data_IF_158211221786
#
_entry.id   IF_158211221786
#
_cell.length_a   1.000
_cell.length_b   1.000
_cell.length_c   1.000
_cell.angle_alpha   90.00
_cell.angle_beta   90.00
_cell.angle_gamma   90.00
#
_symmetry.space_group_name_H-M   'P 1'
#
loop_
_entity.id
_entity.type
_entity.pdbx_description
1 polymer ?
#
# COMPACT_ATOMS: atom_id res chain seq x y z
N UNK A 1 -11.11 -25.46 4.24
CA UNK A 1 -10.10 -25.01 5.45
C UNK A 1 -9.58 -24.10 4.88
N UNK A 2 -9.27 -23.42 5.83
CA UNK A 2 -8.23 -22.14 5.86
C UNK A 2 -7.49 -21.95 6.84
N UNK A 3 -6.18 -21.01 6.52
CA UNK A 3 -5.56 -20.65 7.92
C UNK A 3 -5.07 -18.74 7.80
N UNK A 4 -4.72 -18.23 8.96
CA UNK A 4 -4.32 -17.09 8.92
C UNK A 4 -3.15 -16.76 9.55
N UNK A 5 -2.26 -15.77 9.06
CA UNK A 5 -1.28 -15.20 9.79
C UNK A 5 -0.83 -14.10 9.98
N UNK A 6 -0.81 -13.29 10.78
CA UNK A 6 -0.55 -11.63 10.87
C UNK A 6 0.62 -11.42 10.69
N UNK A 7 1.64 -10.64 9.94
CA UNK A 7 2.63 -10.14 9.90
C UNK A 7 3.11 -8.66 10.09
N UNK A 8 4.23 -8.15 10.31
CA UNK A 8 4.26 -6.88 10.37
C UNK A 8 5.40 -6.53 11.39
N UNK A 9 6.08 -5.01 11.58
CA UNK A 9 7.09 -5.20 12.51
C UNK A 9 7.10 -4.51 14.08
N UNK A 10 5.81 -4.96 14.39
CA UNK A 10 5.76 -4.61 15.84
C UNK A 10 4.19 -5.32 16.14
N UNK A 11 3.80 -5.51 17.47
CA UNK A 11 2.19 -5.34 17.97
C UNK A 11 1.15 -4.64 17.01
N UNK A 12 0.08 -5.92 16.64
CA UNK A 12 -1.01 -5.36 16.26
C UNK A 12 -2.12 -4.25 16.43
N UNK A 13 -1.67 -3.97 17.84
CA UNK A 13 -2.29 -3.14 18.57
C UNK A 13 -2.02 -1.15 18.24
N UNK A 14 -0.48 -1.36 17.96
CA UNK A 14 0.29 -0.19 17.64
C UNK A 14 0.90 0.00 15.91
N UNK A 15 0.73 -1.25 15.48
CA UNK A 15 1.41 -1.03 13.91
C UNK A 15 0.09 -1.59 13.13
N UNK A 16 0.22 -1.17 11.78
CA UNK A 16 -0.33 -1.81 10.68
C UNK A 16 0.31 -3.19 10.47
N UNK A 17 -0.54 -3.98 9.97
CA UNK A 17 -0.07 -5.58 10.26
C UNK A 17 -0.36 -5.68 8.57
N UNK A 18 -0.71 -7.11 8.19
CA UNK A 18 -0.58 -8.01 6.90
C UNK A 18 -1.65 -8.64 7.57
N UNK A 19 -2.19 -9.57 7.11
CA UNK A 19 -3.25 -10.51 7.43
C UNK A 19 -2.67 -11.71 5.87
N UNK A 20 -2.49 -12.61 6.54
CA UNK A 20 -1.84 -13.38 4.97
C UNK A 20 -3.09 -14.40 5.24
N UNK A 21 -3.92 -14.90 4.51
CA UNK A 21 -4.92 -15.89 4.45
C UNK A 21 -4.82 -17.08 3.27
N UNK A 22 -4.68 -18.21 3.65
CA UNK A 22 -4.30 -19.55 3.02
C UNK A 22 -5.20 -20.34 3.00
N UNK A 23 -5.92 -20.52 1.44
CA UNK A 23 -7.13 -21.37 1.95
C UNK A 23 -6.45 -22.78 1.02
N UNK A 24 -6.38 -23.32 1.68
CA UNK A 24 -6.23 -24.99 1.65
C UNK A 24 -7.02 -25.62 0.18
N UNK A 25 -5.53 -25.93 -0.88
CA UNK A 25 -6.25 -26.89 -1.77
C UNK A 25 -6.23 -25.55 -3.25
N UNK A 26 -5.75 -24.39 -2.90
CA UNK A 26 -6.49 -22.96 -3.31
C UNK A 26 -4.53 -22.29 -4.04
N UNK A 27 -3.62 -22.31 -5.35
CA UNK A 27 -2.46 -22.18 -5.31
C UNK A 27 -2.37 -20.62 -6.08
N UNK A 28 -3.32 -20.01 -6.44
CA UNK A 28 -3.04 -18.67 -6.73
C UNK A 28 -4.51 -17.85 -7.01
N UNK A 29 -4.06 -16.35 -7.04
CA UNK A 29 -5.59 -15.66 -7.11
C UNK A 29 -5.13 -14.83 -7.92
N UNK A 30 -6.31 -15.09 -9.11
CA UNK A 30 -5.80 -13.53 -10.47
C UNK A 30 -6.16 -12.48 -9.41
N UNK A 31 -5.06 -11.28 -8.71
CA UNK A 31 -4.99 -10.04 -9.07
C UNK A 31 -5.61 -8.96 -10.05
N UNK A 32 -6.58 -8.39 -9.37
CA UNK A 32 -7.43 -7.27 -10.00
C UNK A 32 -6.24 -5.49 -10.03
N UNK A 33 -7.16 -4.72 -10.93
CA UNK A 33 -5.95 -3.75 -11.03
C UNK A 33 -6.53 -2.63 -9.53
N UNK A 34 -7.32 -3.08 -8.44
CA UNK A 34 -7.48 -2.36 -7.74
C UNK A 34 -6.68 -2.20 -6.38
N UNK A 35 -5.86 -3.17 -5.99
CA UNK A 35 -4.91 -2.96 -5.41
C UNK A 35 -3.65 -2.16 -6.24
N UNK A 36 -2.86 -1.31 -5.78
CA UNK A 36 -1.70 -0.94 -6.35
C UNK A 36 -0.61 -1.38 -5.84
N UNK A 37 0.01 -0.87 -4.31
CA UNK A 37 1.19 -1.13 -3.75
C UNK A 37 1.06 -1.14 -2.31
N UNK A 38 1.68 -1.82 -0.87
CA UNK A 38 1.94 -1.09 0.35
C UNK A 38 3.38 -0.32 0.22
N UNK A 39 3.64 0.63 0.68
CA UNK A 39 4.50 1.09 1.18
C UNK A 39 5.50 1.27 2.38
N UNK A 40 6.87 0.67 2.40
CA UNK A 40 7.57 0.26 3.19
C UNK A 40 8.74 1.47 3.63
N UNK A 41 9.09 1.92 4.34
CA UNK A 41 10.04 2.91 4.99
C UNK A 41 11.01 2.42 5.55
N UNK A 42 12.34 1.75 4.97
CA UNK A 42 13.07 0.83 6.02
C UNK A 42 14.57 0.83 5.02
N UNK A 43 15.49 1.96 5.80
CA UNK A 43 17.14 1.70 5.17
C UNK A 43 17.06 0.35 4.88
N UNK A 44 17.06 -0.39 5.78
CA UNK A 44 17.83 -1.70 5.95
C UNK A 44 16.96 -2.82 5.06
N UNK A 45 15.83 -2.56 4.79
CA UNK A 45 15.15 -3.71 3.69
C UNK A 45 15.50 -3.34 2.49
N UNK A 46 15.81 -1.90 2.04
CA UNK A 46 16.15 -1.26 1.23
C UNK A 46 17.67 -1.52 0.58
N UNK A 47 18.27 -1.94 1.20
CA UNK A 47 19.95 -2.36 0.95
C UNK A 47 19.99 -3.80 0.99
N UNK A 48 19.22 -4.33 1.61
CA UNK A 48 18.78 -5.73 1.43
C UNK A 48 18.51 -6.43 -0.02
N UNK A 49 17.49 -5.27 -0.56
CA UNK A 49 16.78 -5.77 -1.96
C UNK A 49 18.30 -4.99 -2.81
N UNK A 50 18.81 -3.85 -2.80
CA UNK A 50 20.32 -3.95 -3.31
C UNK A 50 20.87 -4.83 -3.75
N UNK A 51 21.36 -5.45 -2.38
CA UNK A 51 22.72 -6.46 -2.30
C UNK A 51 22.11 -7.44 -2.88
N UNK A 52 21.24 -7.64 -3.33
CA UNK A 52 20.52 -8.83 -3.90
C UNK A 52 19.97 -8.73 -5.24
N UNK A 53 20.18 -7.70 -5.76
CA UNK A 53 19.92 -7.14 -7.18
C UNK A 53 18.13 -7.26 -7.21
N UNK A 54 17.51 -6.58 -6.03
CA UNK A 54 16.11 -7.25 -6.31
C UNK A 54 15.47 -5.78 -6.51
N UNK A 55 14.30 -5.77 -6.86
CA UNK A 55 13.62 -4.52 -7.45
C UNK A 55 13.78 -3.74 -8.60
N UNK A 56 12.76 -3.05 -9.30
CA UNK A 56 13.04 -1.69 -10.08
C UNK A 56 12.85 -0.20 -9.65
N UNK A 57 13.68 0.33 -9.34
CA UNK A 57 13.79 1.84 -9.40
C UNK A 57 12.44 2.36 -9.72
N UNK A 58 11.60 3.08 -8.84
CA UNK A 58 10.97 4.00 -9.09
C UNK A 58 10.86 5.68 -8.66
N UNK A 59 10.57 5.80 -10.06
CA UNK A 59 11.02 7.96 -10.27
C UNK A 59 9.67 8.32 -8.99
N UNK A 60 10.03 8.39 -7.82
CA UNK A 60 8.87 9.28 -7.41
C UNK A 60 9.57 10.77 -7.01
N UNK A 61 8.64 11.66 -7.00
CA UNK A 61 9.14 13.05 -6.73
C UNK A 61 9.67 13.49 -4.85
N UNK A 62 9.52 12.11 -4.37
CA UNK A 62 9.83 12.38 -3.08
C UNK A 62 11.14 11.91 -2.18
N UNK A 63 11.81 13.12 -3.18
CA UNK A 63 13.48 12.60 -2.60
C UNK A 63 14.03 11.80 -2.48
N UNK A 64 13.76 10.77 -2.15
CA UNK A 64 14.20 9.57 -1.17
C UNK A 64 13.78 8.99 -2.44
N UNK A 65 15.23 7.69 -3.07
CA UNK A 65 14.94 6.39 -3.64
C UNK A 65 14.46 5.82 -3.13
N UNK A 66 13.48 4.74 -4.09
CA UNK A 66 12.27 3.88 -3.82
C UNK A 66 12.55 2.82 -5.26
N UNK A 67 12.58 1.49 -4.53
CA UNK A 67 12.34 0.08 -4.91
C UNK A 67 11.37 -0.29 -5.19
N UNK A 68 10.43 -0.93 -6.43
CA UNK A 68 9.27 -1.56 -6.36
C UNK A 68 9.68 -3.23 -6.34
N UNK A 69 9.16 -3.84 -5.74
CA UNK A 69 9.52 -5.28 -5.55
C UNK A 69 8.00 -6.34 -5.29
N UNK A 70 7.92 -7.25 -6.00
CA UNK A 70 6.74 -8.06 -6.00
C UNK A 70 6.49 -9.40 -4.93
N UNK A 71 5.95 -9.69 -4.22
CA UNK A 71 5.68 -10.69 -3.45
C UNK A 71 5.35 -11.88 -4.33
N UNK A 72 5.62 -13.05 -3.68
CA UNK A 72 5.45 -13.97 -4.65
C UNK A 72 4.32 -14.13 -5.68
N UNK A 73 3.16 -13.89 -4.96
CA UNK A 73 1.97 -13.49 -5.29
C UNK A 73 1.43 -12.58 -6.13
N UNK A 74 3.04 -12.17 -6.75
CA UNK A 74 2.36 -10.79 -7.50
C UNK A 74 2.17 -9.65 -6.58
N UNK A 75 1.59 -9.43 -5.48
CA UNK A 75 1.41 -8.33 -5.11
C UNK A 75 2.55 -7.24 -4.72
N UNK A 76 2.51 -5.98 -5.72
CA UNK A 76 3.47 -4.89 -5.36
C UNK A 76 3.68 -4.30 -4.21
N UNK A 77 4.96 -4.31 -3.34
CA UNK A 77 5.56 -3.45 -2.27
C UNK A 77 6.33 -2.25 -2.82
N UNK A 78 6.50 -0.95 -2.03
CA UNK A 78 7.45 0.21 -2.46
C UNK A 78 8.20 0.69 -1.55
N UNK A 79 9.64 -0.06 -1.88
CA UNK A 79 10.78 -0.10 -0.48
C UNK A 79 11.16 1.47 -0.36
N UNK A 80 11.38 2.36 0.22
CA UNK A 80 12.04 3.71 0.49
C UNK A 80 13.15 3.61 0.97
N UNK A 81 14.15 4.00 0.22
CA UNK A 81 15.42 4.19 1.31
C UNK A 81 15.60 4.95 2.56
N UNK A 82 14.81 5.22 3.38
CA UNK A 82 14.41 6.39 4.33
C UNK A 82 13.57 5.62 5.36
N UNK A 83 13.67 5.64 6.66
CA UNK A 83 12.75 5.38 7.95
C UNK A 83 11.99 6.40 8.22
N UNK A 84 11.07 5.80 8.64
CA UNK A 84 9.63 6.71 8.94
C UNK A 84 9.93 7.75 9.63
N UNK A 85 9.10 8.78 9.26
CA UNK A 85 9.19 10.44 9.29
C UNK A 85 8.24 10.62 10.78
N UNK A 86 6.98 9.82 10.35
CA UNK A 86 5.70 10.07 11.41
C UNK A 86 5.07 8.95 12.23
N UNK A 87 5.77 8.27 12.55
CA UNK A 87 5.34 7.11 13.08
C UNK A 87 6.51 5.61 13.44
N UNK A 88 6.02 4.88 14.51
CA UNK A 88 6.91 3.82 14.87
C UNK A 88 6.78 2.99 13.62
N UNK A 89 5.79 2.83 13.07
CA UNK A 89 5.20 1.86 11.61
C UNK A 89 6.38 1.54 10.62
N UNK A 90 6.72 1.14 9.62
CA UNK A 90 7.73 1.01 8.77
C UNK A 90 6.95 1.05 7.40
N UNK A 91 5.27 0.25 7.93
CA UNK A 91 4.70 0.05 6.93
C UNK A 91 3.57 1.69 6.80
N UNK A 92 3.96 2.53 5.39
CA UNK A 92 3.65 3.43 5.83
C UNK A 92 2.29 4.08 5.08
N UNK A 93 2.23 3.22 3.90
CA UNK A 93 0.55 3.76 2.79
C UNK A 93 0.49 2.27 2.67
N UNK A 94 -1.13 2.52 2.32
CA UNK A 94 -1.68 1.46 1.12
C UNK A 94 -2.10 2.61 0.12
N UNK A 95 -1.98 2.06 -1.19
CA UNK A 95 -2.08 2.49 -2.42
C UNK A 95 -3.41 1.76 -2.61
N UNK A 96 -4.72 2.35 -3.11
CA UNK A 96 -5.74 1.85 -3.62
C UNK A 96 -6.12 2.94 -5.38
N UNK A 97 -6.50 2.00 -6.15
CA UNK A 97 -7.08 2.39 -7.48
C UNK A 97 -8.26 2.40 -7.29
N UNK A 98 -9.04 3.77 -7.49
CA UNK A 98 -10.49 4.11 -7.73
C UNK A 98 -11.41 4.52 -9.10
N UNK A 99 -12.18 4.45 -9.67
CA UNK A 99 -13.38 4.73 -10.49
C UNK A 99 -13.43 6.02 -10.37
N UNK A 100 -13.37 6.44 -9.01
CA UNK A 100 -14.31 7.90 -8.76
C UNK A 100 -13.86 8.57 -7.69
N UNK A 101 -12.78 9.27 -7.84
CA UNK A 101 -11.86 9.78 -6.64
C UNK A 101 -13.16 10.58 -5.87
N UNK A 102 -13.76 11.97 -6.80
CA UNK A 102 -14.58 12.59 -5.96
C UNK A 102 -16.01 11.80 -5.02
N UNK A 103 -16.54 10.57 -5.40
CA UNK A 103 -17.47 9.61 -4.72
C UNK A 103 -16.26 9.02 -3.30
N UNK A 104 -15.53 8.51 -4.18
CA UNK A 104 -14.41 8.24 -2.64
C UNK A 104 -13.89 8.84 -1.76
N UNK A 105 -13.31 10.46 -1.93
CA UNK A 105 -13.06 10.95 -0.86
C UNK A 105 -14.85 11.64 -0.10
N UNK A 106 -15.86 11.85 -0.71
CA UNK A 106 -17.07 11.74 0.06
C UNK A 106 -16.83 10.94 0.94
N UNK A 107 -16.95 9.60 0.43
CA UNK A 107 -16.80 8.66 1.68
C UNK A 107 -16.19 8.51 2.68
N UNK A 108 -14.58 8.63 2.19
CA UNK A 108 -13.81 8.31 3.58
C UNK A 108 -13.42 9.56 3.89
N UNK A 109 -13.54 10.26 3.52
CA UNK A 109 -13.35 11.80 4.62
C UNK A 109 -14.95 12.62 4.71
N UNK A 110 -15.48 12.47 4.42
CA UNK A 110 -17.42 13.44 3.87
C UNK A 110 -18.38 12.38 5.31
N UNK A 111 -17.87 11.10 4.81
CA UNK A 111 -18.42 10.11 5.67
C UNK A 111 -18.08 9.16 7.14
N UNK A 112 -16.80 8.50 6.86
CA UNK A 112 -15.95 8.17 7.90
C UNK A 112 -14.86 9.09 8.71
N UNK A 113 -14.54 10.20 8.34
CA UNK A 113 -14.23 11.07 8.84
C UNK A 113 -12.48 10.97 8.90
N UNK A 114 -12.26 10.30 7.92
CA UNK A 114 -10.72 10.30 7.16
C UNK A 114 -10.34 12.05 7.39
N UNK A 115 -9.40 12.25 7.22
CA UNK A 115 -8.25 13.42 7.33
C UNK A 115 -7.73 13.26 5.64
N UNK A 116 -8.02 14.54 5.17
CA UNK A 116 -7.20 14.36 3.34
C UNK A 116 -5.54 15.12 4.14
N UNK A 117 -4.75 14.77 3.73
CA UNK A 117 -3.39 15.24 3.76
C UNK A 117 -2.83 15.58 2.64
N UNK A 118 -3.51 15.10 1.74
CA UNK A 118 -2.59 15.80 0.33
C UNK A 118 -4.09 15.33 -0.93
N UNK A 119 -4.47 16.34 -1.75
CA UNK A 119 -5.21 16.03 -2.83
C UNK A 119 -4.25 16.94 -4.27
N UNK A 120 -4.37 16.02 -5.06
CA UNK A 120 -3.97 16.20 -5.93
C UNK A 120 -4.60 16.41 -7.37
N UNK A 121 -4.29 16.37 -8.75
CA UNK A 121 -5.55 15.89 -9.74
C UNK A 121 -5.46 14.48 -10.03
N UNK A 122 -6.04 13.54 -9.75
CA UNK A 122 -6.19 12.10 -9.62
C UNK A 122 -5.64 11.43 -8.41
N UNK A 123 -5.11 11.82 -7.72
CA UNK A 123 -4.63 11.17 -6.21
C UNK A 123 -5.09 12.07 -4.78
N UNK A 124 -4.71 11.22 -4.01
CA UNK A 124 -5.51 11.81 -2.60
C UNK A 124 -4.76 10.70 -1.52
N UNK A 125 -3.70 11.53 -0.70
CA UNK A 125 -3.89 11.09 0.64
C UNK A 125 -4.43 11.04 1.67
N UNK A 126 -5.27 10.14 2.22
CA UNK A 126 -6.36 10.28 3.36
C UNK A 126 -4.99 9.48 4.41
N UNK A 127 -5.61 10.13 6.00
CA UNK A 127 -5.15 9.36 7.57
C UNK A 127 -6.01 9.23 8.30
N UNK A 128 -6.67 8.24 9.09
CA UNK A 128 -7.61 8.18 10.49
C UNK A 128 -6.70 8.56 11.61
N UNK A 129 -5.90 8.93 11.42
CA UNK A 129 -4.98 9.30 12.59
C UNK A 129 -3.28 9.45 12.40
N UNK A 130 -3.25 10.70 13.83
CA UNK A 130 -1.78 11.14 13.81
C UNK A 130 -0.96 9.96 13.28
N UNK A 131 0.61 9.76 13.14
CA UNK A 131 1.10 8.73 12.85
C UNK A 131 1.09 7.36 12.32
N UNK A 132 -0.48 7.58 12.08
CA UNK A 132 -1.22 6.48 10.97
C UNK A 132 -0.62 6.19 9.56
N UNK A 133 -1.00 5.11 9.11
CA UNK A 133 -0.90 4.13 8.01
C UNK A 133 -1.75 5.07 7.17
N UNK A 134 -1.00 5.84 6.11
CA UNK A 134 -2.20 6.36 4.80
C UNK A 134 -3.09 6.04 3.75
N UNK A 135 -3.56 6.55 3.73
CA UNK A 135 -4.79 5.41 2.68
C UNK A 135 -4.34 6.96 1.60
N UNK A 136 -3.79 6.21 0.25
CA UNK A 136 -3.82 6.69 -1.06
C UNK A 136 -4.68 6.20 -1.86
N UNK A 137 -5.56 6.99 -2.34
CA UNK A 137 -6.69 7.09 -3.68
C UNK A 137 -6.12 7.46 -5.18
N UNK A 138 -5.86 6.64 -5.92
CA UNK A 138 -5.24 6.92 -7.08
C UNK A 138 -6.77 6.58 -8.29
N UNK A 139 -6.97 7.89 -8.89
CA UNK A 139 -7.90 7.87 -9.87
C UNK A 139 -7.56 7.22 -11.24
N UNK A 140 -8.55 5.99 -11.42
CA UNK A 140 -7.91 4.95 -12.51
C UNK A 140 -8.22 5.80 -14.21
N UNK A 141 -7.19 5.71 -15.09
CA UNK A 141 -7.22 6.73 -16.30
C UNK A 141 -8.45 6.15 -17.08
N UNK A 142 -8.26 7.85 -17.96
CA UNK A 142 -10.10 7.49 -18.75
C UNK A 142 -10.10 6.27 -19.23
N UNK A 143 -11.57 5.94 -19.46
CA UNK A 143 -11.47 4.65 -20.25
C UNK A 143 -10.97 3.32 -19.12
N UNK A 144 -10.43 3.07 -18.24
CA UNK A 144 -9.66 2.41 -17.82
C UNK A 144 -10.86 1.55 -16.29
N UNK A 145 -11.60 0.25 -16.88
CA UNK A 145 -12.39 -0.15 -15.57
C UNK A 145 -11.49 -0.84 -13.98
N UNK A 146 -12.33 -0.81 -13.45
CA UNK A 146 -11.57 -1.31 -12.35
C UNK A 146 -12.25 -2.89 -12.06
N UNK A 147 -11.06 -3.52 -12.12
CA UNK A 147 -10.99 -4.67 -11.59
C UNK A 147 -10.83 -5.30 -10.56
N UNK A 148 -11.37 -6.35 -10.05
CA UNK A 148 -11.18 -6.76 -8.96
C UNK A 148 -10.68 -8.27 -9.27
N UNK A 149 -9.54 -8.57 -8.29
CA UNK A 149 -9.20 -9.74 -8.32
C UNK A 149 -10.32 -11.14 -7.94
N UNK A 150 -9.52 -12.49 -8.30
CA UNK A 150 -10.65 -13.69 -7.57
C UNK A 150 -10.11 -13.80 -5.69
N UNK A 151 -11.27 -13.95 -5.18
CA UNK A 151 -11.12 -14.27 -3.52
C UNK A 151 -10.85 -15.93 -3.03
#
# INVERSE_FOLDING_TARGET
MWSKTMIGYGPEDDNFVLELTYNYGVKSYQLGNDYEAITIHSKRVYANLVAQGLGTPLTRGSGAPVLEVAAPDGYRFHVVDADPSTGPCPVTELALNVSDLERSLAFWSGFLGFSVQRSVDGEAELSCGPAQCLLRLRQLAPGQQLERGTA
#
